data_IF_011953582515
#
_entry.id   IF_011953582515
#
_cell.length_a   1.000
_cell.length_b   1.000
_cell.length_c   1.000
_cell.angle_alpha   90.00
_cell.angle_beta   90.00
_cell.angle_gamma   90.00
#
_symmetry.space_group_name_H-M   'P 1'
#
loop_
_entity.id
_entity.type
_entity.pdbx_description
1 polymer ?
#
# COMPACT_ATOMS: atom_id res chain seq x y z
N UNK A 1 -0.22 -15.13 -4.67
CA UNK A 1 -1.13 -15.27 -4.37
C UNK A 1 -2.25 -14.20 -4.18
N UNK A 2 -2.79 -13.84 -5.47
CA UNK A 2 -3.60 -12.92 -5.89
C UNK A 2 -5.48 -13.33 -5.16
N UNK A 3 -4.90 -12.49 -4.01
CA UNK A 3 -7.01 -12.29 -3.39
C UNK A 3 -7.63 -11.38 -4.38
N UNK A 4 -9.04 -11.88 -4.50
CA UNK A 4 -10.58 -11.38 -5.35
C UNK A 4 -11.00 -10.37 -4.36
N UNK A 5 -11.81 -9.50 -3.83
CA UNK A 5 -12.43 -8.56 -3.52
C UNK A 5 -13.54 -8.78 -4.46
N UNK A 6 -14.73 -9.12 -3.59
CA UNK A 6 -15.92 -9.08 -4.69
C UNK A 6 -16.89 -7.96 -4.10
N UNK A 7 -17.08 -7.17 -4.78
CA UNK A 7 -18.45 -6.12 -4.66
C UNK A 7 -19.29 -6.46 -5.20
N UNK A 8 -20.77 -6.66 -4.86
CA UNK A 8 -22.19 -6.48 -5.40
C UNK A 8 -23.04 -5.35 -5.17
N UNK A 9 -23.72 -4.87 -6.38
CA UNK A 9 -24.51 -3.87 -6.19
C UNK A 9 -25.63 -4.41 -6.55
N UNK A 10 -26.76 -4.18 -5.86
CA UNK A 10 -27.96 -4.46 -5.47
C UNK A 10 -29.07 -3.24 -5.89
N UNK A 11 -29.86 -3.52 -6.73
CA UNK A 11 -31.10 -3.07 -7.40
C UNK A 11 -32.05 -3.10 -5.61
N UNK A 12 -32.02 -2.42 -4.89
CA UNK A 12 -33.19 -2.30 -4.12
C UNK A 12 -34.89 -1.56 -4.42
N UNK A 13 -35.03 -1.31 -5.53
CA UNK A 13 -36.42 -0.83 -5.59
C UNK A 13 -37.38 -1.65 -5.20
N UNK A 14 -37.28 -3.19 -5.24
CA UNK A 14 -38.13 -4.06 -4.21
C UNK A 14 -37.27 -4.41 -3.19
N UNK A 15 -37.40 -4.01 -2.19
CA UNK A 15 -36.39 -4.55 -0.76
C UNK A 15 -37.17 -6.37 -0.30
N UNK A 16 -38.11 -6.38 -0.69
CA UNK A 16 -38.27 -8.11 -0.36
C UNK A 16 -37.58 -8.44 -1.39
N UNK A 17 -36.94 -8.58 -2.74
CA UNK A 17 -36.59 -9.55 -3.11
C UNK A 17 -35.37 -8.27 -4.24
N UNK A 18 -34.32 -7.82 -3.57
CA UNK A 18 -33.34 -7.29 -4.28
C UNK A 18 -32.72 -8.25 -5.49
N UNK A 19 -32.51 -7.36 -6.40
CA UNK A 19 -31.78 -7.80 -7.48
C UNK A 19 -30.19 -7.53 -7.88
N UNK A 20 -29.37 -8.64 -8.27
CA UNK A 20 -27.83 -8.41 -8.61
C UNK A 20 -27.83 -7.56 -9.71
N UNK A 21 -27.24 -6.15 -9.70
CA UNK A 21 -27.50 -5.38 -10.80
C UNK A 21 -25.82 -5.76 -11.90
N UNK A 22 -25.25 -5.75 -10.79
CA UNK A 22 -23.41 -6.38 -11.45
C UNK A 22 -22.71 -6.57 -10.11
N UNK A 23 -21.56 -7.20 -10.66
CA UNK A 23 -21.01 -7.33 -9.47
C UNK A 23 -19.05 -7.36 -10.22
N UNK A 24 -17.95 -7.03 -8.93
CA UNK A 24 -16.97 -6.30 -8.94
C UNK A 24 -16.29 -7.61 -8.36
N UNK A 25 -14.88 -7.82 -9.58
CA UNK A 25 -13.89 -8.68 -8.61
C UNK A 25 -12.67 -7.17 -9.05
N UNK A 26 -12.27 -7.19 -7.95
CA UNK A 26 -10.95 -6.32 -7.85
C UNK A 26 -10.10 -7.08 -7.26
N UNK A 27 -8.81 -7.40 -7.67
CA UNK A 27 -7.48 -7.91 -7.55
C UNK A 27 -7.09 -7.39 -5.96
N UNK A 28 -6.86 -7.83 -5.21
CA UNK A 28 -6.45 -7.85 -3.69
C UNK A 28 -7.31 -7.57 -2.64
N UNK A 29 -7.13 -7.22 -1.47
CA UNK A 29 -8.00 -7.65 0.25
C UNK A 29 -8.21 -6.33 -0.37
N UNK A 30 -9.86 -6.08 0.43
CA UNK A 30 -10.29 -4.86 0.96
C UNK A 30 -9.50 -3.81 2.31
N UNK A 31 -9.12 -3.05 2.31
CA UNK A 31 -8.94 -2.15 3.59
C UNK A 31 -10.58 -2.36 4.02
N UNK A 32 -11.06 -0.70 3.58
CA UNK A 32 -11.95 0.09 4.42
C UNK A 32 -13.06 0.62 2.73
N UNK A 33 -14.35 0.83 3.15
CA UNK A 33 -15.57 1.59 2.25
C UNK A 33 -16.06 2.52 3.31
N UNK A 34 -16.27 3.75 2.36
CA UNK A 34 -17.32 4.63 2.68
C UNK A 34 -18.16 5.29 1.47
N UNK A 35 -19.64 5.15 2.00
CA UNK A 35 -20.71 5.80 1.18
C UNK A 35 -20.73 7.41 1.42
N UNK A 36 -20.45 8.09 0.42
CA UNK A 36 -20.87 9.94 0.62
C UNK A 36 -22.11 10.21 -0.87
N UNK A 37 -22.53 10.26 -0.14
CA UNK A 37 -23.55 11.46 -1.64
C UNK A 37 -23.97 10.30 -2.85
N UNK A 38 -24.11 8.94 -2.34
CA UNK A 38 -24.10 7.78 -3.43
C UNK A 38 -23.49 7.41 -4.20
N UNK A 39 -21.98 8.41 -3.82
CA UNK A 39 -20.62 7.19 -4.16
C UNK A 39 -20.23 6.71 -3.37
N UNK A 40 -19.28 5.16 -3.59
CA UNK A 40 -18.92 4.46 -2.53
C UNK A 40 -17.66 4.91 -2.84
N UNK A 41 -16.71 5.52 -2.02
CA UNK A 41 -15.23 5.49 -2.04
C UNK A 41 -14.28 3.43 -1.41
N UNK A 42 -13.66 2.90 -1.94
CA UNK A 42 -13.21 2.17 -1.42
C UNK A 42 -11.52 1.64 -1.29
N UNK A 43 -10.94 1.61 -0.43
CA UNK A 43 -9.43 1.20 -0.78
C UNK A 43 -9.22 0.27 -0.71
N UNK A 44 -8.58 -0.22 -1.83
CA UNK A 44 -7.75 -2.07 -1.38
C UNK A 44 -6.48 -2.20 -1.43
N UNK A 45 -5.77 -3.23 -1.31
CA UNK A 45 -4.45 -3.59 -1.19
C UNK A 45 -3.93 -4.64 -2.08
N UNK A 46 -3.06 -5.03 -3.23
CA UNK A 46 -2.89 -5.87 -3.55
C UNK A 46 -1.53 -6.19 -3.61
N UNK A 47 -0.59 -6.89 -3.23
CA UNK A 47 0.81 -7.42 -3.63
C UNK A 47 0.83 -7.38 -4.60
N UNK A 48 2.29 -6.70 -4.92
CA UNK A 48 2.87 -7.32 -6.50
C UNK A 48 3.21 -8.26 -6.99
N UNK A 49 2.23 -9.35 -7.38
CA UNK A 49 2.77 -10.87 -7.76
C UNK A 49 3.63 -10.28 -8.72
N UNK A 50 5.13 -11.38 -9.10
CA UNK A 50 6.00 -11.75 -10.04
C UNK A 50 5.85 -12.80 -10.52
N UNK A 51 5.04 -13.12 -11.44
CA UNK A 51 4.43 -14.91 -11.60
C UNK A 51 6.28 -14.74 -12.32
N UNK A 52 6.49 -16.54 -11.96
CA UNK A 52 7.47 -17.44 -12.74
C UNK A 52 9.52 -16.66 -11.98
N UNK A 53 9.09 -15.48 -11.11
CA UNK A 53 10.28 -14.98 -10.24
C UNK A 53 10.38 -15.69 -8.79
N UNK A 54 11.77 -16.58 -8.94
CA UNK A 54 12.28 -16.78 -7.73
C UNK A 54 12.80 -16.21 -7.03
N UNK A 55 12.70 -15.83 -5.94
CA UNK A 55 13.62 -15.14 -4.77
C UNK A 55 14.15 -15.79 -3.28
N UNK A 56 14.46 -17.32 -4.04
CA UNK A 56 14.89 -18.49 -2.92
C UNK A 56 15.77 -18.92 -3.76
N UNK A 57 16.21 -20.02 -3.51
CA UNK A 57 17.23 -21.03 -3.97
C UNK A 57 17.16 -22.18 -3.15
N UNK A 58 16.27 -23.20 -4.90
CA UNK A 58 15.85 -24.43 -4.66
C UNK A 58 17.33 -25.63 -5.07
N UNK A 59 17.67 -25.94 -3.58
CA UNK A 59 19.56 -26.50 -3.66
C UNK A 59 18.85 -27.66 -3.61
N UNK A 60 20.01 -28.59 -4.44
CA UNK A 60 19.13 -30.42 -4.31
C UNK A 60 19.36 -30.74 -3.28
N UNK A 61 18.61 -31.71 -3.63
CA UNK A 61 18.75 -32.92 -1.99
C UNK A 61 20.41 -33.21 -1.62
N UNK A 62 20.46 -33.65 -0.24
CA UNK A 62 21.61 -33.66 0.15
C UNK A 62 22.65 -32.25 -0.06
N UNK A 63 22.48 -31.13 -0.82
CA UNK A 63 23.13 -30.03 0.14
C UNK A 63 23.48 -29.92 1.65
N UNK A 64 22.14 -29.74 2.55
CA UNK A 64 22.11 -29.93 3.61
C UNK A 64 23.15 -30.64 4.41
N UNK A 65 23.38 -32.11 4.08
CA UNK A 65 24.16 -32.91 4.21
C UNK A 65 26.13 -32.75 4.42
N UNK A 66 26.21 -31.71 3.67
CA UNK A 66 27.28 -31.47 3.62
C UNK A 66 27.89 -30.08 4.79
N UNK A 67 28.75 -30.45 5.60
CA UNK A 67 29.59 -29.36 6.10
C UNK A 67 29.21 -28.02 6.27
N UNK A 68 29.15 -26.72 7.22
CA UNK A 68 28.90 -25.73 6.98
C UNK A 68 30.28 -25.03 6.08
N UNK A 69 31.43 -25.47 6.28
CA UNK A 69 32.58 -25.05 5.49
C UNK A 69 32.75 -26.24 4.38
N UNK A 70 32.15 -26.71 4.09
CA UNK A 70 32.31 -27.28 3.17
C UNK A 70 32.41 -26.77 1.64
N UNK A 71 33.82 -26.63 0.72
CA UNK A 71 34.21 -25.66 -0.38
C UNK A 71 33.34 -26.22 -1.33
N UNK A 72 32.05 -27.48 -1.04
CA UNK A 72 31.26 -28.09 -2.48
C UNK A 72 30.01 -26.85 -2.04
N UNK A 73 29.42 -27.29 -0.88
CA UNK A 73 28.30 -26.23 -0.31
C UNK A 73 27.93 -24.51 -0.92
N UNK A 74 29.50 -23.69 -1.25
CA UNK A 74 29.75 -22.88 -1.82
C UNK A 74 29.35 -22.87 -3.56
N UNK A 75 30.03 -23.68 -4.29
CA UNK A 75 30.16 -24.05 -5.40
C UNK A 75 28.41 -24.56 -6.09
N UNK A 76 27.69 -25.35 -5.24
CA UNK A 76 26.44 -25.85 -5.41
C UNK A 76 25.25 -24.30 -5.39
N UNK A 77 25.82 -22.93 -4.13
CA UNK A 77 25.37 -22.39 -4.21
C UNK A 77 25.05 -21.49 -5.18
N UNK A 78 26.16 -21.32 -5.57
CA UNK A 78 27.00 -20.26 -6.73
C UNK A 78 26.09 -20.65 -8.55
N UNK A 79 26.59 -21.70 -8.34
CA UNK A 79 25.37 -22.48 -9.74
C UNK A 79 24.33 -22.81 -9.69
N UNK A 80 23.37 -23.05 -8.54
CA UNK A 80 22.18 -23.02 -8.56
C UNK A 80 21.38 -21.19 -8.89
N UNK A 81 22.45 -20.58 -7.95
CA UNK A 81 22.03 -19.17 -7.88
C UNK A 81 22.04 -18.63 -9.83
N UNK A 82 22.90 -18.70 -10.58
CA UNK A 82 23.54 -18.25 -11.26
C UNK A 82 22.33 -18.87 -12.69
N UNK A 83 21.65 -19.87 -12.18
CA UNK A 83 20.76 -20.87 -12.76
C UNK A 83 19.28 -20.15 -12.54
N UNK A 84 19.33 -20.06 -11.05
CA UNK A 84 17.94 -18.69 -10.87
C UNK A 84 17.87 -17.46 -11.43
N UNK A 85 18.60 -16.94 -11.72
CA UNK A 85 19.30 -15.52 -12.16
C UNK A 85 18.80 -15.60 -13.60
N UNK A 86 19.32 -16.53 -14.55
CA UNK A 86 18.96 -16.81 -15.81
C UNK A 86 17.20 -17.10 -15.77
N UNK A 87 17.04 -17.85 -15.08
CA UNK A 87 15.36 -18.11 -15.42
C UNK A 87 14.48 -17.10 -15.12
N UNK A 88 14.82 -16.45 -13.93
CA UNK A 88 14.21 -14.77 -13.04
C UNK A 88 14.16 -14.07 -14.77
N UNK A 89 15.74 -13.67 -15.23
CA UNK A 89 15.42 -12.63 -16.39
C UNK A 89 14.92 -13.36 -17.03
N UNK A 90 14.23 -14.67 -17.88
CA UNK A 90 13.37 -15.27 -18.59
C UNK A 90 12.01 -14.65 -18.14
N UNK A 91 11.56 -15.18 -17.10
CA UNK A 91 10.68 -14.47 -16.50
C UNK A 91 9.87 -13.42 -16.70
N UNK A 92 10.84 -12.52 -16.25
CA UNK A 92 10.81 -10.63 -16.34
C UNK A 92 10.42 -10.42 -17.71
N UNK A 93 11.46 -10.85 -18.43
CA UNK A 93 11.25 -10.59 -20.29
C UNK A 93 9.91 -10.53 -20.46
N UNK A 94 8.77 -11.57 -20.01
CA UNK A 94 7.83 -12.11 -20.34
C UNK A 94 6.36 -11.20 -19.70
N UNK A 95 6.97 -10.58 -18.60
CA UNK A 95 5.93 -9.52 -18.04
C UNK A 95 5.68 -8.66 -18.80
N UNK A 96 4.56 -8.10 -18.61
CA UNK A 96 3.61 -7.15 -19.77
C UNK A 96 3.27 -5.99 -17.86
N UNK A 97 3.03 -5.10 -18.07
CA UNK A 97 2.44 -4.03 -16.82
C UNK A 97 1.02 -4.47 -16.43
N UNK A 98 0.26 -5.33 -16.96
CA UNK A 98 -1.18 -5.61 -16.79
C UNK A 98 -1.02 -6.67 -15.68
N UNK A 99 0.15 -7.61 -15.57
CA UNK A 99 0.68 -8.53 -15.17
C UNK A 99 1.25 -8.16 -13.71
N UNK A 100 2.13 -6.43 -13.41
CA UNK A 100 2.34 -6.54 -12.44
C UNK A 100 1.34 -5.53 -11.58
N UNK A 101 0.22 -5.03 -11.96
CA UNK A 101 -1.32 -4.22 -11.48
C UNK A 101 -2.44 -4.79 -11.97
N UNK A 102 -2.75 -4.60 -10.29
CA UNK A 102 -4.28 -4.95 -10.00
C UNK A 102 -4.87 -4.97 -11.14
N UNK A 103 -5.85 -6.14 -10.97
CA UNK A 103 -7.16 -5.89 -12.43
C UNK A 103 -8.24 -5.72 -11.83
N UNK A 104 -9.49 -5.26 -12.55
CA UNK A 104 -10.64 -5.19 -12.01
C UNK A 104 -11.52 -6.13 -13.36
N UNK A 105 -12.43 -7.18 -12.82
CA UNK A 105 -13.23 -8.20 -13.09
C UNK A 105 -14.40 -7.28 -13.07
N UNK A 106 -15.80 -7.09 -13.75
CA UNK A 106 -16.84 -7.10 -13.94
C UNK A 106 -17.39 -8.21 -14.82
N UNK A 107 -18.39 -8.40 -13.69
CA UNK A 107 -19.55 -9.48 -14.26
C UNK A 107 -21.11 -9.13 -14.72
N UNK A 108 -21.68 -9.33 -15.48
CA UNK A 108 -22.91 -8.60 -15.38
C UNK A 108 -23.63 -9.25 -17.18
N UNK A 109 -24.55 -10.10 -16.38
CA UNK A 109 -25.59 -10.75 -17.24
C UNK A 109 -24.74 -12.11 -17.95
N UNK A 110 -23.40 -13.42 -17.32
CA UNK A 110 -23.31 -13.86 -17.84
C UNK A 110 -21.70 -13.55 -18.93
N UNK A 111 -21.28 -12.28 -18.70
CA UNK A 111 -19.96 -11.98 -19.28
C UNK A 111 -19.29 -11.28 -18.25
N UNK A 112 -17.77 -11.44 -18.70
CA UNK A 112 -16.76 -10.69 -17.79
C UNK A 112 -16.16 -10.33 -18.79
N UNK A 113 -16.11 -8.39 -18.22
CA UNK A 113 -15.59 -7.56 -18.94
C UNK A 113 -13.77 -6.87 -17.91
N UNK A 114 -13.04 -6.88 -18.60
CA UNK A 114 -11.71 -6.80 -18.03
C UNK A 114 -11.37 -5.70 -18.43
N UNK A 115 -11.23 -4.93 -16.86
CA UNK A 115 -10.92 -3.06 -17.13
C UNK A 115 -9.72 -2.91 -16.59
N UNK A 116 -8.65 -2.83 -17.70
CA UNK A 116 -7.04 -2.49 -16.94
C UNK A 116 -6.93 -0.97 -16.48
N UNK A 117 -6.68 -1.24 -15.38
CA UNK A 117 -5.56 -0.33 -14.67
C UNK A 117 -4.63 0.54 -15.12
N UNK A 118 -4.15 0.12 -16.20
CA UNK A 118 -3.36 0.55 -17.18
C UNK A 118 -4.10 1.41 -18.43
N UNK A 119 -4.74 1.64 -18.60
CA UNK A 119 -5.17 2.06 -19.55
C UNK A 119 -5.07 3.82 -19.66
N UNK A 120 -5.28 4.51 -18.53
CA UNK A 120 -4.36 6.16 -18.10
C UNK A 120 -3.18 6.49 -18.52
N UNK A 121 -2.33 5.50 -19.23
CA UNK A 121 -0.81 5.31 -19.40
C UNK A 121 -0.07 5.98 -17.80
N UNK A 122 -0.08 5.29 -16.49
CA UNK A 122 -0.12 5.30 -15.06
C UNK A 122 0.11 7.22 -14.82
N UNK A 123 -0.62 7.68 -14.97
CA UNK A 123 -1.02 8.68 -14.91
C UNK A 123 -1.70 9.39 -13.53
N UNK A 124 -2.21 8.02 -12.97
CA UNK A 124 -3.38 8.16 -11.47
C UNK A 124 -1.92 6.83 -10.53
N UNK A 125 -0.92 6.77 -10.64
CA UNK A 125 -0.34 6.25 -9.82
C UNK A 125 1.18 7.09 -9.15
N UNK A 126 1.04 7.02 -7.80
CA UNK A 126 2.05 7.73 -6.88
C UNK A 126 3.02 6.72 -6.39
N UNK A 127 4.33 7.01 -6.19
CA UNK A 127 5.03 5.84 -5.64
C UNK A 127 5.94 6.78 -4.80
N UNK A 128 6.73 6.41 -3.73
CA UNK A 128 7.28 7.36 -2.58
C UNK A 128 8.56 7.04 -3.27
N UNK A 129 9.61 8.91 -2.74
CA UNK A 129 10.38 8.28 -3.61
C UNK A 129 11.69 7.08 -3.08
N UNK A 130 11.63 7.13 -2.21
CA UNK A 130 12.36 5.64 -1.88
C UNK A 130 11.36 4.86 -0.82
N UNK A 131 11.19 3.49 -1.13
CA UNK A 131 10.21 2.57 -0.81
C UNK A 131 10.60 0.91 -1.18
N UNK A 132 11.14 0.08 -0.54
CA UNK A 132 11.18 -1.13 -1.11
C UNK A 132 9.89 -2.17 -1.08
N UNK A 133 8.61 -1.56 -0.78
CA UNK A 133 7.66 -2.30 -0.98
C UNK A 133 7.08 -2.86 -1.69
N UNK A 134 6.35 -3.87 -2.20
CA UNK A 134 6.31 -4.48 -3.49
C UNK A 134 4.18 -4.90 -3.32
N UNK A 135 3.68 -3.78 -3.22
CA UNK A 135 2.23 -4.01 -3.01
C UNK A 135 1.72 -2.00 -3.98
N UNK A 136 0.54 -2.55 -4.21
CA UNK A 136 0.01 -1.57 -5.05
C UNK A 136 -1.71 -1.01 -3.94
N UNK A 137 -1.97 0.14 -3.02
CA UNK A 137 -3.43 0.22 -2.90
C UNK A 137 -3.94 1.09 -3.75
N UNK A 138 -5.18 0.69 -3.83
CA UNK A 138 -6.22 1.79 -4.99
C UNK A 138 -7.25 2.06 -4.04
N UNK A 139 -7.28 3.42 -4.65
CA UNK A 139 -8.73 4.26 -4.27
C UNK A 139 -9.49 4.50 -4.64
N UNK A 140 -10.56 3.02 -5.20
CA UNK A 140 -11.81 3.60 -6.35
C UNK A 140 -13.02 4.27 -5.50
N UNK A 141 -13.33 5.71 -6.48
CA UNK A 141 -14.66 6.04 -6.37
C UNK A 141 -15.44 5.15 -7.31
N UNK A 142 -16.74 4.58 -6.76
CA UNK A 142 -17.39 3.99 -7.92
C UNK A 142 -19.11 4.71 -7.37
N UNK A 143 -19.72 5.69 -8.40
CA UNK A 143 -20.64 5.74 -9.03
C UNK A 143 -21.49 4.74 -9.01
N UNK A 144 -22.82 4.58 -7.32
CA UNK A 144 -23.87 3.46 -7.64
C UNK A 144 -24.69 4.24 -8.43
N UNK A 145 -25.16 5.51 -9.04
CA UNK A 145 -26.57 5.67 -9.71
C UNK A 145 -26.06 5.74 -11.03
N UNK A 146 -25.16 5.88 -11.51
CA UNK A 146 -24.79 5.71 -12.38
C UNK A 146 -25.12 4.72 -13.18
N UNK A 147 -25.87 4.52 -15.06
CA UNK A 147 -26.63 3.25 -15.56
C UNK A 147 -25.48 2.70 -15.90
N UNK A 148 -24.35 3.07 -16.65
CA UNK A 148 -23.68 2.47 -16.78
C UNK A 148 -22.34 2.06 -15.80
N UNK A 149 -21.62 1.60 -15.75
CA UNK A 149 -20.33 0.77 -14.70
C UNK A 149 -19.07 2.03 -14.71
N UNK A 150 -18.94 2.91 -14.51
CA UNK A 150 -18.11 4.04 -14.17
C UNK A 150 -17.25 4.04 -13.01
N UNK A 151 -15.85 4.17 -12.93
CA UNK A 151 -14.94 4.04 -12.10
C UNK A 151 -13.61 5.01 -12.37
N UNK A 152 -13.53 6.15 -11.01
CA UNK A 152 -12.04 6.58 -11.18
C UNK A 152 -11.58 5.61 -9.72
N UNK A 153 -10.15 5.66 -10.41
CA UNK A 153 -9.13 5.14 -9.69
C UNK A 153 -7.94 5.99 -9.30
N UNK A 154 -7.33 6.03 -8.36
CA UNK A 154 -5.91 6.43 -7.77
C UNK A 154 -5.08 5.10 -7.25
N UNK A 155 -4.05 5.47 -7.44
CA UNK A 155 -2.79 4.64 -7.00
C UNK A 155 -1.85 4.56 -6.47
N UNK A 156 -1.56 4.36 -4.90
CA UNK A 156 -0.48 4.43 -4.33
C UNK A 156 0.35 2.98 -4.28
N UNK A 157 1.72 3.25 -4.86
CA UNK A 157 2.96 2.26 -4.53
C UNK A 157 3.15 2.19 -2.75
N UNK A 158 2.71 0.88 -2.62
CA UNK A 158 3.35 1.15 -0.84
C UNK A 158 3.78 -0.10 -0.36
N UNK A 159 3.31 0.03 1.03
CA UNK A 159 3.09 -1.23 2.15
C UNK A 159 1.79 -1.03 2.45
N UNK A 160 1.32 -2.16 2.91
CA UNK A 160 0.13 -2.19 3.58
C UNK A 160 -0.69 -0.73 4.33
N UNK A 161 -1.32 0.15 4.16
CA UNK A 161 -1.66 1.31 4.64
C UNK A 161 -2.58 1.64 5.75
N UNK A 162 -2.41 2.47 6.59
CA UNK A 162 -3.51 2.78 7.52
C UNK A 162 -4.26 3.91 7.05
N UNK A 163 -5.52 3.32 6.60
CA UNK A 163 -6.54 4.43 5.95
C UNK A 163 -7.33 5.10 7.75
N UNK A 164 -7.10 6.87 6.94
CA UNK A 164 -8.04 7.93 7.64
C UNK A 164 -9.04 8.66 6.30
N UNK A 165 -10.22 8.79 6.94
CA UNK A 165 -10.93 9.49 6.17
C UNK A 165 -12.20 10.04 6.70
N UNK A 166 -12.19 11.82 6.75
CA UNK A 166 -13.10 12.67 7.12
C UNK A 166 -14.07 12.84 5.87
N UNK A 167 -14.91 14.14 5.63
CA UNK A 167 -15.95 13.94 4.70
C UNK A 167 -15.09 14.46 3.63
N UNK A 168 -14.04 15.21 3.64
CA UNK A 168 -13.36 16.25 2.35
C UNK A 168 -12.27 15.60 2.30
N UNK A 169 -11.21 14.71 3.18
CA UNK A 169 -10.03 14.34 3.12
C UNK A 169 -9.79 12.89 3.61
N UNK A 170 -9.34 12.36 2.68
CA UNK A 170 -8.47 10.87 3.10
C UNK A 170 -6.57 10.88 3.07
N UNK A 171 -6.05 9.87 3.55
CA UNK A 171 -5.09 9.51 3.87
C UNK A 171 -4.74 8.36 4.38
N UNK A 172 -3.55 7.95 3.33
CA UNK A 172 -3.11 6.98 3.49
C UNK A 172 -1.39 6.96 4.58
N UNK A 173 -1.30 5.74 5.28
CA UNK A 173 -0.10 6.14 6.30
C UNK A 173 0.36 4.59 5.83
N UNK A 174 1.22 5.05 5.39
CA UNK A 174 2.11 3.46 4.87
C UNK A 174 3.29 3.26 5.41
N UNK A 175 4.14 2.31 6.17
CA UNK A 175 5.28 2.36 6.74
C UNK A 175 6.12 2.49 5.47
N UNK A 176 6.89 2.88 5.68
CA UNK A 176 8.10 3.43 4.65
C UNK A 176 8.98 1.99 3.93
N UNK A 177 8.97 1.33 4.63
CA UNK A 177 9.92 -0.09 4.84
C UNK A 177 8.86 -1.26 5.50
N UNK A 178 9.02 -1.93 4.41
CA UNK A 178 7.81 -3.15 4.82
C UNK A 178 8.72 -4.70 5.35
N UNK A 179 8.79 -4.95 6.71
CA UNK A 179 9.20 -6.15 7.48
C UNK A 179 10.78 -6.32 7.35
N UNK A 180 11.04 -7.81 7.28
CA UNK A 180 12.40 -8.44 7.82
C UNK A 180 13.57 -7.80 7.21
N UNK A 181 13.46 -7.21 6.16
CA UNK A 181 14.30 -6.17 5.58
C UNK A 181 15.25 -5.60 6.54
N UNK A 182 14.05 -4.97 7.52
CA UNK A 182 14.95 -4.29 8.36
C UNK A 182 15.91 -4.67 9.29
N UNK A 183 16.09 -6.25 9.34
CA UNK A 183 17.36 -7.49 10.06
C UNK A 183 18.47 -6.62 9.83
N UNK A 184 19.25 -6.14 10.72
CA UNK A 184 20.69 -6.07 11.05
C UNK A 184 21.05 -4.66 10.10
N UNK A 185 20.03 -3.69 9.83
CA UNK A 185 20.34 -2.43 9.59
C UNK A 185 19.96 -1.03 10.66
N UNK A 186 21.00 -1.18 11.59
CA UNK A 186 20.99 -0.35 12.24
C UNK A 186 20.86 1.04 12.01
N UNK A 187 21.27 1.68 10.70
CA UNK A 187 21.25 2.86 10.15
C UNK A 187 19.78 3.64 9.71
N UNK A 188 18.71 2.78 9.76
CA UNK A 188 17.41 3.43 9.17
C UNK A 188 16.76 3.48 10.50
N UNK A 189 15.73 4.48 10.20
CA UNK A 189 14.52 5.08 10.99
C UNK A 189 13.73 4.25 10.63
N UNK A 190 12.58 4.13 11.93
CA UNK A 190 11.25 3.46 11.61
C UNK A 190 10.71 4.94 10.90
N UNK A 191 10.22 5.16 9.86
CA UNK A 191 9.35 6.05 9.49
C UNK A 191 8.10 5.38 8.23
N UNK A 192 6.90 6.64 8.56
CA UNK A 192 5.59 6.39 8.18
C UNK A 192 5.53 7.62 6.72
N UNK A 193 5.40 6.94 5.73
CA UNK A 193 4.81 7.58 4.34
C UNK A 193 3.31 8.66 4.30
N UNK A 194 2.70 8.80 4.45
CA UNK A 194 1.63 9.66 4.25
C UNK A 194 1.15 10.51 2.92
N UNK A 195 0.46 9.62 2.47
CA UNK A 195 -0.64 10.50 1.44
C UNK A 195 -1.13 10.99 1.39
N UNK A 196 -1.88 12.23 0.99
CA UNK A 196 -3.33 12.63 1.32
C UNK A 196 -4.00 13.40 -0.30
N UNK A 197 -5.68 12.96 0.06
CA UNK A 197 -6.48 12.90 -1.33
C UNK A 197 -7.55 14.12 -0.63
N UNK A 198 -8.02 14.79 -1.44
CA UNK A 198 -8.95 15.24 -1.66
C UNK A 198 -10.02 14.61 -1.74
N UNK A 199 -10.89 14.78 -1.57
CA UNK A 199 -12.32 14.01 -1.43
C UNK A 199 -13.71 14.57 -1.50
N UNK A 200 -13.72 15.66 -1.42
CA UNK A 200 -14.86 16.59 -1.34
C UNK A 200 -15.80 16.59 -2.53
N UNK A 201 -15.49 16.35 -3.79
CA UNK A 201 -16.37 15.58 -4.88
C UNK A 201 -16.86 14.44 -5.06
N UNK A 202 -17.61 13.80 -5.50
CA UNK A 202 -18.07 12.63 -5.15
C UNK A 202 -17.41 12.10 -6.73
N UNK A 203 -17.19 12.80 -7.38
CA UNK A 203 -16.86 11.64 -8.52
C UNK A 203 -15.18 11.74 -8.68
N UNK A 204 -14.47 12.18 -7.64
CA UNK A 204 -13.37 12.05 -8.10
C UNK A 204 -12.36 12.21 -6.58
N UNK A 205 -11.07 11.77 -6.78
CA UNK A 205 -9.83 11.49 -5.81
C UNK A 205 -9.17 12.61 -6.40
N UNK A 206 -8.62 13.51 -5.47
CA UNK A 206 -7.82 14.68 -5.76
C UNK A 206 -6.32 14.48 -5.15
N UNK A 207 -5.53 13.95 -5.65
CA UNK A 207 -3.67 13.59 -4.89
C UNK A 207 -3.33 15.51 -4.38
N UNK A 208 -3.55 15.31 -2.96
CA UNK A 208 -3.32 16.71 -2.85
C UNK A 208 -1.53 16.61 -1.58
N UNK A 209 -0.55 16.07 -2.18
CA UNK A 209 0.60 15.98 -1.56
C UNK A 209 0.98 14.27 -0.86
N UNK A 210 2.32 14.47 -0.94
CA UNK A 210 2.54 13.30 0.72
C UNK A 210 3.98 14.09 1.47
N UNK A 211 3.90 13.06 2.46
CA UNK A 211 5.19 13.58 3.37
C UNK A 211 5.52 12.59 3.99
N UNK A 212 6.60 12.50 4.53
CA UNK A 212 7.09 11.67 5.39
C UNK A 212 7.19 12.17 7.02
N UNK A 213 7.25 10.76 8.10
CA UNK A 213 7.43 11.67 9.92
C UNK A 213 8.27 10.19 10.40
N UNK A 214 8.64 10.61 10.88
CA UNK A 214 9.37 9.42 11.85
C UNK A 214 8.53 8.49 12.90
N UNK A 215 8.63 7.26 13.04
CA UNK A 215 7.69 6.54 13.97
C UNK A 215 6.81 6.17 13.06
N UNK A 216 6.12 4.77 13.73
CA UNK A 216 4.94 4.03 13.09
C UNK A 216 3.44 4.44 13.66
N UNK A 217 2.78 4.32 12.45
CA UNK A 217 1.30 5.05 12.90
C UNK A 217 0.54 4.00 13.48
N UNK A 218 -0.08 3.32 14.61
CA UNK A 218 -0.68 2.29 14.86
C UNK A 218 -1.56 2.16 14.18
N UNK A 219 -3.20 3.32 13.96
CA UNK A 219 -4.48 2.83 13.35
C UNK A 219 -4.90 4.29 12.92
N UNK A 220 -6.24 4.35 12.37
CA UNK A 220 -6.63 5.11 12.40
C UNK A 220 -7.28 6.93 12.99
N UNK A 221 -7.07 6.57 14.23
CA UNK A 221 -7.49 7.06 15.08
C UNK A 221 -6.15 7.84 15.97
N UNK A 222 -4.93 7.30 15.19
CA UNK A 222 -3.63 7.71 15.73
C UNK A 222 -3.97 9.11 14.27
N UNK A 223 -4.61 9.50 13.35
CA UNK A 223 -4.60 10.23 12.40
C UNK A 223 -6.02 11.28 12.71
N UNK A 224 -5.92 12.75 12.57
CA UNK A 224 -7.00 13.63 12.51
C UNK A 224 -6.39 15.02 11.38
N UNK A 225 -7.83 15.67 11.30
CA UNK A 225 -7.56 16.86 10.43
C UNK A 225 -8.69 17.91 11.28
N UNK A 226 -7.30 18.80 11.53
CA UNK A 226 -8.62 19.99 11.77
C UNK A 226 -8.01 21.07 10.90
N UNK A 227 -8.77 22.57 10.42
CA UNK A 227 -8.54 23.59 9.72
C UNK A 227 -7.05 23.46 8.52
N UNK A 228 -6.92 22.29 7.76
CA UNK A 228 -6.43 21.79 7.29
C UNK A 228 -4.87 21.09 7.82
N UNK A 229 -4.91 21.37 8.84
CA UNK A 229 -3.63 20.83 9.82
C UNK A 229 -4.07 19.31 9.90
N UNK A 230 -3.37 18.21 9.37
CA UNK A 230 -3.08 16.97 9.59
C UNK A 230 -2.50 16.81 10.81
N UNK A 231 -2.93 16.20 11.54
CA UNK A 231 -1.99 15.23 12.70
C UNK A 231 -2.17 14.18 13.25
N UNK A 232 -1.04 13.99 13.19
CA UNK A 232 -0.45 12.51 13.61
C UNK A 232 0.55 12.08 14.12
N UNK A 233 0.02 11.11 15.40
CA UNK A 233 0.69 10.40 16.65
C UNK A 233 1.17 9.50 15.61
N UNK A 234 2.66 9.14 16.12
CA UNK A 234 3.54 8.25 15.99
C UNK A 234 4.30 7.25 17.27
N UNK A 235 4.18 6.42 17.37
CA UNK A 235 5.64 5.85 18.45
C UNK A 235 6.60 5.49 17.40
N UNK A 236 8.16 6.39 17.72
CA UNK A 236 9.26 6.08 17.74
C UNK A 236 10.25 5.64 18.53
N UNK A 237 11.42 4.75 17.88
CA UNK A 237 12.19 3.39 18.98
C UNK A 237 11.24 2.04 19.05
N UNK A 238 12.41 1.10 19.06
CA UNK A 238 12.08 0.05 18.63
C UNK A 238 11.26 -0.87 18.37
N UNK A 239 10.16 -0.57 17.65
CA UNK A 239 9.41 -1.99 17.49
C UNK A 239 9.97 -2.98 17.03
N UNK A 240 10.29 -4.29 17.46
CA UNK A 240 10.54 -5.63 16.73
C UNK A 240 12.27 -5.22 16.39
N UNK A 241 13.37 -4.69 17.12
CA UNK A 241 14.58 -4.41 16.72
C UNK A 241 15.24 -5.44 17.95
N UNK A 242 14.83 -6.99 18.01
CA UNK A 242 15.05 -7.42 19.06
C UNK A 242 16.61 -7.72 18.80
N UNK A 243 17.14 -7.52 18.00
CA UNK A 243 18.62 -7.80 17.27
C UNK A 243 19.34 -6.77 18.18
N UNK A 244 19.03 -5.55 18.89
CA UNK A 244 19.90 -4.75 19.09
C UNK A 244 20.23 -4.70 20.55
N UNK A 245 21.45 -4.66 20.80
CA UNK A 245 21.77 -4.99 22.48
C UNK A 245 21.37 -3.81 23.50
N UNK A 246 21.84 -2.28 22.92
CA UNK A 246 21.15 -1.17 23.55
C UNK A 246 20.29 -0.47 22.98
N UNK A 247 19.16 -0.96 22.59
CA UNK A 247 18.08 0.42 21.42
C UNK A 247 17.44 1.71 22.52
N UNK A 248 17.62 2.26 21.62
CA UNK A 248 16.79 3.81 22.70
C UNK A 248 15.46 3.21 23.00
N UNK A 249 15.02 3.85 23.89
CA UNK A 249 14.05 3.44 24.24
C UNK A 249 12.58 3.89 23.33
N UNK A 250 11.38 3.52 23.74
CA UNK A 250 10.40 3.82 23.18
C UNK A 250 9.73 4.83 22.95
N UNK A 251 9.05 5.63 22.29
CA UNK A 251 8.51 6.93 22.94
C UNK A 251 7.48 7.84 21.60
N UNK A 252 6.44 8.37 22.45
CA UNK A 252 5.43 8.64 21.25
C UNK A 252 5.94 10.09 20.90
N UNK A 253 5.15 10.56 19.98
CA UNK A 253 4.96 11.77 19.46
C UNK A 253 4.08 12.25 18.88
N UNK A 254 3.46 14.09 18.62
CA UNK A 254 2.32 14.21 17.84
C UNK A 254 3.27 14.98 17.08
N UNK A 255 3.09 14.86 15.84
CA UNK A 255 3.63 15.71 14.07
C UNK A 255 2.71 16.25 13.33
N UNK A 256 2.64 17.35 13.22
CA UNK A 256 1.41 18.57 12.50
C UNK A 256 2.03 19.12 11.23
N UNK A 257 1.15 18.23 10.04
CA UNK A 257 1.36 18.84 8.92
C UNK A 257 0.71 19.43 8.35
N UNK A 258 0.77 20.41 7.65
CA UNK A 258 0.43 21.50 6.44
C UNK A 258 0.41 20.86 5.02
N UNK A 259 -0.25 21.23 3.78
CA UNK A 259 -0.10 21.15 2.21
C UNK A 259 0.85 22.13 2.18
N UNK A 260 1.79 22.07 1.20
CA UNK A 260 2.88 23.06 0.82
C UNK A 260 2.91 22.52 -0.48
N UNK A 261 3.70 23.57 -1.15
CA UNK A 261 4.03 23.26 -2.88
C UNK A 261 6.30 23.43 -2.44
N UNK A 262 6.54 22.08 -2.96
CA UNK A 262 7.68 22.34 -3.09
C UNK A 262 8.37 22.99 -4.52
N UNK A 263 9.14 23.95 -4.21
CA UNK A 263 9.49 24.86 -4.95
C UNK A 263 10.19 24.87 -6.82
N UNK A 264 11.26 23.59 -6.71
CA UNK A 264 12.20 23.54 -7.19
C UNK A 264 11.34 22.10 -8.27
N UNK A 265 10.29 21.33 -7.88
CA UNK A 265 9.22 20.29 -8.60
C UNK A 265 8.02 20.54 -9.10
N UNK A 266 7.52 21.74 -8.31
CA UNK A 266 6.59 21.93 -8.40
C UNK A 266 5.28 21.10 -7.91
N UNK A 267 6.01 20.10 -6.98
CA UNK A 267 4.95 18.70 -6.10
C UNK A 267 4.38 19.04 -5.28
N UNK A 268 2.65 18.72 -4.75
CA UNK A 268 2.38 19.03 -3.50
C UNK A 268 2.83 18.39 -2.47
N UNK A 269 3.40 18.86 -1.43
CA UNK A 269 4.02 17.98 -0.43
C UNK A 269 3.54 18.37 0.91
N UNK A 270 3.31 17.47 1.95
CA UNK A 270 3.10 18.02 3.17
C UNK A 270 4.23 18.47 4.33
N UNK A 271 4.69 19.35 4.67
CA UNK A 271 5.74 19.62 5.64
C UNK A 271 5.48 19.75 6.90
N UNK A 272 6.60 19.16 7.81
CA UNK A 272 6.00 19.71 9.28
C UNK A 272 5.78 21.04 9.36
N UNK A 273 4.73 21.42 10.20
CA UNK A 273 4.16 22.80 10.77
C UNK A 273 4.65 22.74 12.30
N UNK A 274 4.64 21.53 12.73
CA UNK A 274 5.19 21.43 14.48
C UNK A 274 5.62 20.16 14.92
N UNK A 275 5.97 19.81 15.98
CA UNK A 275 6.08 18.75 16.34
C UNK A 275 6.14 18.41 17.67
N UNK A 276 5.45 17.83 18.72
CA UNK A 276 5.56 17.25 20.65
C UNK A 276 5.91 15.84 20.75
N UNK A 277 7.61 15.75 20.68
CA UNK A 277 8.27 14.26 21.26
C UNK A 277 8.22 13.79 21.94
N UNK A 278 8.97 13.20 22.46
CA UNK A 278 9.14 12.52 23.87
C UNK A 278 8.14 12.17 25.33
N UNK A 279 7.02 12.15 24.38
CA UNK A 279 5.26 11.59 25.30
C UNK A 279 6.14 10.19 25.67
N UNK A 280 5.24 9.81 26.67
CA UNK A 280 5.45 8.64 27.67
C UNK A 280 6.95 8.10 27.15
N UNK A 281 8.09 8.17 27.67
CA UNK A 281 9.50 7.53 27.16
C UNK A 281 9.58 6.03 27.96
N UNK A 282 9.64 4.90 26.78
CA UNK A 282 9.54 3.64 27.53
C UNK A 282 7.85 3.22 27.13
N UNK A 283 7.06 3.73 26.51
CA UNK A 283 5.68 3.34 26.32
C UNK A 283 5.22 3.47 25.04
N UNK A 284 4.15 2.96 24.28
CA UNK A 284 3.52 2.95 22.94
C UNK A 284 2.45 3.62 23.39
N UNK A 285 1.49 3.78 21.81
CA UNK A 285 0.45 4.18 21.39
C UNK A 285 -0.39 2.69 21.28
N UNK A 286 -1.48 2.35 22.00
CA UNK A 286 -2.13 1.23 22.41
C UNK A 286 -3.52 0.91 21.28
#
# INVERSE_FOLDING_TARGET
SSSLTKFTVFDIENRSAPDVERELFIEGSYITAREINGTVRTVTHAHMDVPGVQSWLDLPRGYWNLDYDDPLRLEIREKVAYQTMLNNNEALDRLSLSDLIPQVYEYSGGEVVIHAMSDNACRDFVAPEDGMSRGISSIFSLDLVASDFDYEVDHVVGAYPQVYASSDVLVLAESAFSGWWFWGNDDMDEMTNLHTFDISAPDATLYTGSGRIAGTVLNQFSLSEHEGVLRVATTVGQWARWWMDDPEPMSSQLVTLVRSMDVDTGKQVLVEAGRVDGIAPGERIW
#
